data_IF_714086732233
#
_entry.id   IF_714086732233
#
_cell.length_a   1.000
_cell.length_b   1.000
_cell.length_c   1.000
_cell.angle_alpha   90.00
_cell.angle_beta   90.00
_cell.angle_gamma   90.00
#
_symmetry.space_group_name_H-M   'P 1'
#
loop_
_entity.id
_entity.type
_entity.pdbx_description
1 polymer ?
#
# COMPACT_ATOMS: atom_id res chain seq x y z
N UNK A 1 17.04 6.36 66.28
CA UNK A 1 17.36 6.38 64.86
C UNK A 1 17.16 7.27 64.01
N UNK A 2 16.33 8.34 64.05
CA UNK A 2 15.79 8.99 63.28
C UNK A 2 16.15 9.53 61.68
N UNK A 3 15.78 8.70 60.30
CA UNK A 3 15.33 8.99 59.43
C UNK A 3 16.52 10.28 58.95
N UNK A 4 17.38 10.66 58.72
CA UNK A 4 18.40 11.86 58.65
C UNK A 4 18.65 11.07 56.80
N UNK A 5 17.26 11.18 56.18
CA UNK A 5 17.61 10.73 54.69
C UNK A 5 17.03 11.88 53.50
N UNK A 6 16.30 12.56 54.32
CA UNK A 6 14.41 13.54 53.82
C UNK A 6 15.21 15.21 53.61
N UNK A 7 16.26 15.88 54.47
CA UNK A 7 16.35 16.88 54.17
C UNK A 7 17.51 17.43 53.13
N UNK A 8 18.29 16.21 52.34
CA UNK A 8 19.28 16.48 51.32
C UNK A 8 18.53 16.26 50.34
N UNK A 9 16.71 16.35 50.15
CA UNK A 9 15.93 15.64 48.83
C UNK A 9 16.67 17.21 47.86
N UNK A 10 17.20 16.73 47.23
CA UNK A 10 17.48 17.57 46.27
C UNK A 10 16.79 18.60 45.74
N UNK A 11 15.95 19.27 45.74
CA UNK A 11 15.25 20.23 44.85
C UNK A 11 15.60 19.93 43.20
N UNK A 12 16.46 20.37 43.27
CA UNK A 12 17.22 20.28 41.61
C UNK A 12 17.58 19.40 40.97
N UNK A 13 17.76 18.06 41.61
CA UNK A 13 17.77 17.19 40.95
C UNK A 13 16.52 16.51 40.44
N UNK A 14 15.54 16.50 41.45
CA UNK A 14 13.82 15.95 41.10
C UNK A 14 13.70 16.82 39.90
N UNK A 15 13.85 17.89 39.80
CA UNK A 15 13.65 18.35 38.46
C UNK A 15 14.02 17.78 37.03
N UNK A 16 15.39 17.76 37.40
CA UNK A 16 16.71 16.87 36.24
C UNK A 16 15.36 15.46 36.10
N UNK A 17 15.72 14.94 36.99
CA UNK A 17 15.01 13.31 36.91
C UNK A 17 13.56 13.59 36.29
N UNK A 18 12.45 14.41 36.41
CA UNK A 18 11.59 14.88 35.56
C UNK A 18 11.37 15.04 34.19
N UNK A 19 12.47 16.00 34.40
CA UNK A 19 12.38 16.93 32.63
C UNK A 19 13.48 15.31 31.96
N UNK A 20 14.14 14.65 32.18
CA UNK A 20 14.35 13.26 31.87
C UNK A 20 13.34 12.32 31.46
N UNK A 21 12.50 12.08 32.03
CA UNK A 21 11.73 11.26 32.36
C UNK A 21 10.56 11.77 31.18
N UNK A 22 10.22 12.97 31.10
CA UNK A 22 9.46 14.03 30.33
C UNK A 22 9.72 13.78 28.62
N UNK A 23 11.17 14.06 28.37
CA UNK A 23 11.83 14.00 27.08
C UNK A 23 11.67 12.54 27.04
N UNK A 24 12.04 11.56 27.59
CA UNK A 24 12.04 9.96 27.30
C UNK A 24 11.16 9.72 27.10
N UNK A 25 9.68 9.97 27.83
CA UNK A 25 8.21 10.06 27.26
C UNK A 25 7.91 10.55 25.68
N UNK A 26 7.96 11.29 25.31
CA UNK A 26 7.60 12.52 24.53
C UNK A 26 8.89 12.17 23.36
N UNK A 27 10.21 10.80 23.46
CA UNK A 27 10.88 10.35 22.26
C UNK A 27 10.24 9.15 22.24
N UNK A 28 9.64 8.69 23.27
CA UNK A 28 9.45 7.23 22.90
C UNK A 28 7.59 7.16 22.20
N UNK A 29 7.04 8.21 22.51
CA UNK A 29 6.02 8.20 21.99
C UNK A 29 6.34 8.60 20.62
N UNK A 30 7.21 9.82 19.62
CA UNK A 30 7.94 10.19 18.38
C UNK A 30 8.03 8.76 17.88
N UNK A 31 8.84 8.30 18.48
CA UNK A 31 9.03 6.85 17.81
C UNK A 31 8.66 5.70 17.62
N UNK A 32 7.58 5.71 18.35
CA UNK A 32 5.98 4.70 18.30
C UNK A 32 5.33 5.25 16.79
N UNK A 33 5.20 6.59 16.82
CA UNK A 33 4.59 6.90 16.00
C UNK A 33 5.02 7.15 14.66
N UNK A 34 6.44 7.48 14.63
CA UNK A 34 7.24 6.94 13.43
C UNK A 34 7.56 5.58 13.15
N UNK A 35 7.64 4.59 13.74
CA UNK A 35 7.53 3.09 13.25
C UNK A 35 5.45 2.45 13.27
N UNK A 36 4.84 3.13 13.58
CA UNK A 36 3.49 2.75 12.94
C UNK A 36 3.27 3.76 10.98
N UNK A 37 3.82 4.49 10.75
CA UNK A 37 3.73 5.21 9.96
C UNK A 37 5.04 4.55 8.95
N UNK A 38 5.91 4.11 9.15
CA UNK A 38 7.00 3.23 8.41
C UNK A 38 6.84 2.10 7.78
N UNK A 39 5.63 1.06 8.74
CA UNK A 39 5.94 -0.17 8.70
C UNK A 39 4.02 0.18 8.62
N UNK A 40 3.63 0.26 7.24
CA UNK A 40 2.01 0.17 6.45
C UNK A 40 2.38 -1.07 6.44
N UNK A 41 1.73 -1.69 6.90
CA UNK A 41 1.41 -3.67 6.97
C UNK A 41 1.35 -3.60 5.39
N UNK A 42 2.29 -4.22 4.64
CA UNK A 42 2.46 -4.54 3.42
C UNK A 42 1.39 -4.89 2.91
N UNK A 43 0.54 -6.07 3.40
CA UNK A 43 -0.76 -6.80 3.45
C UNK A 43 -1.84 -5.54 3.29
N UNK A 44 -1.90 -4.53 3.73
CA UNK A 44 -2.95 -3.36 3.56
C UNK A 44 -2.53 -2.73 2.05
N UNK A 45 -1.24 -2.74 1.77
CA UNK A 45 -1.25 -2.51 0.51
C UNK A 45 -1.54 -3.11 -0.96
N UNK A 46 -1.07 -4.40 -0.54
CA UNK A 46 -1.28 -5.96 -1.89
C UNK A 46 -3.08 -5.71 -1.60
N UNK A 47 -4.28 -5.65 -0.34
CA UNK A 47 -5.16 -5.78 -0.46
C UNK A 47 -5.54 -4.41 -1.46
N UNK A 48 -4.98 -2.86 -1.41
CA UNK A 48 -5.52 -2.18 -1.83
C UNK A 48 -5.06 -1.88 -3.50
N UNK A 49 -3.93 -2.64 -3.75
CA UNK A 49 -3.73 -2.93 -5.33
C UNK A 49 -4.42 -4.03 -6.13
N UNK A 50 -5.00 -5.24 -4.94
CA UNK A 50 -6.08 -6.17 -5.50
C UNK A 50 -7.84 -5.36 -5.90
N UNK A 51 -8.12 -4.80 -4.77
CA UNK A 51 -9.04 -3.80 -5.01
C UNK A 51 -9.05 -3.23 -6.54
N UNK A 52 -8.27 -2.40 -6.59
CA UNK A 52 -8.08 -1.23 -7.93
C UNK A 52 -8.07 -2.13 -8.88
N UNK A 53 -7.00 -3.43 -8.92
CA UNK A 53 -7.15 -3.90 -10.23
C UNK A 53 -8.71 -4.96 -10.78
N UNK A 54 -9.39 -5.12 -9.81
CA UNK A 54 -10.64 -5.46 -9.85
C UNK A 54 -11.33 -4.57 -10.50
N UNK A 55 -11.17 -3.37 -9.97
CA UNK A 55 -12.11 -2.18 -10.47
C UNK A 55 -11.77 -1.60 -11.41
N UNK A 56 -10.89 -2.19 -12.26
CA UNK A 56 -10.24 -1.65 -13.48
C UNK A 56 -9.68 -0.22 -13.73
N UNK A 57 -8.90 -0.24 -11.94
CA UNK A 57 -8.50 1.07 -11.68
C UNK A 57 -6.48 1.19 -11.67
N UNK A 58 -5.46 2.21 -11.92
CA UNK A 58 -4.52 2.22 -11.77
C UNK A 58 -4.54 2.15 -10.01
N UNK A 59 -3.39 1.22 -10.06
CA UNK A 59 -3.37 1.35 -8.01
C UNK A 59 -2.52 2.67 -7.73
N UNK A 60 -2.02 3.53 -8.65
CA UNK A 60 -1.62 4.54 -8.30
C UNK A 60 -1.77 5.70 -8.38
N UNK A 61 -2.53 5.71 -9.44
CA UNK A 61 -2.77 6.74 -9.90
C UNK A 61 -4.89 7.46 -10.22
N UNK A 62 -5.13 6.01 -9.79
CA UNK A 62 -6.73 5.69 -9.91
C UNK A 62 -6.93 6.07 -10.92
N UNK A 63 -6.73 6.05 -12.10
CA UNK A 63 -6.83 6.16 -13.65
C UNK A 63 -7.37 4.80 -14.37
N UNK A 64 -8.64 5.04 -14.80
CA UNK A 64 -9.29 4.15 -15.43
C UNK A 64 -8.06 3.42 -16.32
N UNK A 65 -8.18 2.09 -16.48
CA UNK A 65 -7.38 1.14 -17.38
C UNK A 65 -8.41 0.90 -18.68
N UNK A 66 -7.85 0.99 -19.56
CA UNK A 66 -8.45 1.19 -21.04
C UNK A 66 -8.07 -0.01 -21.81
N UNK A 67 -7.87 -1.12 -21.57
CA UNK A 67 -8.06 -3.10 -21.67
C UNK A 67 -9.23 -3.24 -22.48
N UNK A 68 -9.01 -3.73 -23.87
CA UNK A 68 -10.26 -4.68 -24.01
C UNK A 68 -11.67 -3.58 -23.90
N UNK A 69 -12.65 -4.29 -23.96
CA UNK A 69 -14.36 -3.34 -24.66
C UNK A 69 -14.34 -2.33 -23.97
N UNK A 70 -14.24 -2.16 -22.53
CA UNK A 70 -14.24 -1.14 -21.72
C UNK A 70 -13.08 0.11 -22.07
N UNK A 71 -12.20 0.25 -23.36
CA UNK A 71 -11.79 1.09 -23.43
C UNK A 71 -12.21 2.12 -23.92
N UNK A 72 -13.50 2.57 -24.27
CA UNK A 72 -14.51 3.32 -24.64
C UNK A 72 -15.85 3.71 -23.52
N UNK A 73 -15.72 3.53 -22.05
CA UNK A 73 -16.13 3.75 -21.53
C UNK A 73 -15.39 5.01 -20.48
N UNK A 74 -15.72 5.80 -20.02
CA UNK A 74 -14.86 6.09 -18.80
C UNK A 74 -16.14 6.13 -17.50
N UNK A 75 -14.78 5.85 -16.77
CA UNK A 75 -15.94 5.62 -15.32
C UNK A 75 -14.67 5.73 -14.07
N UNK A 76 -14.90 6.41 -12.86
CA UNK A 76 -14.39 6.94 -11.87
C UNK A 76 -14.51 6.40 -10.70
N UNK A 77 -13.86 6.17 -9.23
CA UNK A 77 -14.67 5.22 -8.11
C UNK A 77 -15.73 5.14 -8.06
N UNK A 78 -16.38 6.59 -8.03
CA UNK A 78 -17.82 6.72 -7.72
C UNK A 78 -19.12 6.29 -9.04
N UNK A 79 -18.49 6.15 -9.69
CA UNK A 79 -19.51 5.79 -11.16
C UNK A 79 -19.27 4.79 -11.08
N UNK A 80 -18.37 3.64 -11.29
CA UNK A 80 -18.41 2.36 -11.31
C UNK A 80 -19.82 1.51 -10.17
N UNK A 81 -19.86 1.84 -9.72
CA UNK A 81 -21.35 1.13 -8.79
C UNK A 81 -22.28 1.72 -9.35
N UNK A 82 -22.70 2.69 -10.03
CA UNK A 82 -24.04 2.88 -11.15
C UNK A 82 -23.43 2.04 -12.69
N UNK A 83 -22.36 2.13 -12.96
CA UNK A 83 -21.84 1.12 -14.64
C UNK A 83 -22.78 -0.47 -14.00
N UNK A 84 -23.68 -0.12 -14.81
CA UNK A 84 -24.52 -1.98 -15.01
C UNK A 84 -23.23 -2.28 -16.01
N UNK A 85 -22.17 -2.93 -15.66
CA UNK A 85 -21.19 -3.56 -16.84
C UNK A 85 -22.00 -4.60 -17.49
N UNK A 86 -22.34 -4.93 -18.49
CA UNK A 86 -22.67 -6.27 -19.11
C UNK A 86 -21.52 -7.31 -18.63
N UNK A 87 -22.21 -8.24 -18.06
CA UNK A 87 -21.20 -9.37 -17.09
C UNK A 87 -20.73 -10.38 -18.20
N UNK A 88 -20.79 -9.96 -19.27
CA UNK A 88 -20.72 -10.94 -20.60
C UNK A 88 -19.52 -10.61 -21.75
N UNK A 89 -18.67 -9.50 -21.07
CA UNK A 89 -17.46 -9.16 -21.63
C UNK A 89 -16.09 -8.79 -21.22
N UNK A 90 -16.20 -9.80 -19.89
CA UNK A 90 -14.94 -10.21 -19.25
C UNK A 90 -13.70 -11.36 -20.05
N UNK A 91 -14.46 -12.08 -21.11
CA UNK A 91 -13.83 -12.95 -21.54
C UNK A 91 -12.94 -13.41 -23.18
N UNK A 92 -13.59 -12.07 -23.50
CA UNK A 92 -12.84 -11.77 -25.12
C UNK A 92 -12.01 -11.01 -25.53
N UNK A 93 -11.64 -10.03 -25.00
CA UNK A 93 -10.20 -9.30 -25.50
C UNK A 93 -9.62 -9.20 -23.83
N UNK A 94 -9.04 -10.47 -23.33
CA UNK A 94 -7.47 -10.89 -23.09
C UNK A 94 -6.70 -10.07 -24.58
N UNK A 95 -6.45 -9.48 -24.64
CA UNK A 95 -5.73 -8.32 -25.19
C UNK A 95 -3.99 -8.94 -24.81
N UNK A 96 -3.50 -9.66 -25.06
CA UNK A 96 -2.47 -10.35 -24.05
C UNK A 96 -0.69 -9.57 -24.58
N UNK A 97 -1.56 -7.76 -24.72
CA UNK A 97 -0.12 -7.12 -25.03
C UNK A 97 -0.48 -6.27 -23.67
N UNK A 98 1.22 -5.88 -23.72
CA UNK A 98 1.55 -5.04 -22.39
C UNK A 98 1.25 -3.52 -21.82
N UNK A 99 0.00 -3.58 -20.96
CA UNK A 99 -0.31 -2.11 -20.85
C UNK A 99 0.63 -1.08 -19.55
N UNK A 100 0.83 -0.15 -20.12
CA UNK A 100 1.53 1.18 -19.61
C UNK A 100 0.50 1.86 -19.11
N UNK A 101 0.05 2.40 -18.22
CA UNK A 101 -0.53 3.33 -17.60
C UNK A 101 -0.36 5.08 -18.07
N UNK A 102 -1.14 5.34 -19.18
CA UNK A 102 -0.83 6.70 -19.30
C UNK A 102 -0.92 7.96 -18.75
N UNK A 103 -1.56 8.14 -17.60
CA UNK A 103 -0.93 8.76 -16.59
C UNK A 103 -0.50 9.03 -15.57
N UNK A 104 0.50 7.61 -15.18
CA UNK A 104 1.40 7.66 -13.85
C UNK A 104 2.82 7.05 -14.36
N UNK A 105 2.57 6.67 -15.91
CA UNK A 105 4.19 5.71 -16.54
C UNK A 105 3.69 4.48 -15.66
N UNK A 106 3.05 3.81 -15.04
CA UNK A 106 3.46 2.61 -14.34
C UNK A 106 2.99 1.90 -15.29
N UNK A 107 4.01 0.55 -15.16
CA UNK A 107 3.39 -0.67 -16.04
C UNK A 107 2.43 -1.36 -15.07
N UNK A 108 1.87 -1.83 -15.59
CA UNK A 108 0.39 -2.44 -14.91
C UNK A 108 0.13 -3.96 -15.53
N UNK A 109 0.61 -4.36 -16.65
CA UNK A 109 1.07 -5.42 -17.12
C UNK A 109 1.88 -5.77 -18.45
N UNK A 110 2.69 -6.62 -17.81
CA UNK A 110 3.77 -7.20 -18.45
C UNK A 110 3.87 -8.44 -18.39
N UNK A 111 4.30 -9.06 -19.42
CA UNK A 111 4.52 -10.41 -19.49
C UNK A 111 5.16 -10.91 -18.35
N UNK A 112 5.13 -12.20 -17.60
CA UNK A 112 5.74 -13.29 -16.67
C UNK A 112 7.06 -13.87 -17.61
N UNK A 113 8.29 -13.76 -16.83
CA UNK A 113 8.96 -14.49 -17.22
C UNK A 113 9.29 -15.97 -17.18
N UNK A 114 8.46 -16.33 -16.33
CA UNK A 114 8.33 -17.96 -16.10
C UNK A 114 7.11 -18.88 -17.29
N UNK A 115 5.86 -17.69 -17.83
CA UNK A 115 5.14 -18.52 -18.65
C UNK A 115 4.38 -17.57 -19.49
N UNK A 116 5.70 -16.68 -19.72
CA UNK A 116 4.55 -15.61 -20.90
C UNK A 116 3.22 -15.20 -21.12
N UNK A 117 2.74 -15.34 -20.12
CA UNK A 117 1.49 -14.79 -19.46
C UNK A 117 1.78 -13.31 -19.08
N UNK A 118 0.51 -12.81 -19.83
CA UNK A 118 0.96 -10.97 -19.20
C UNK A 118 -0.09 -11.39 -17.81
N UNK A 119 0.51 -10.68 -17.34
CA UNK A 119 0.72 -10.88 -15.43
C UNK A 119 0.28 -9.75 -14.99
N UNK A 120 -0.45 -9.07 -13.68
CA UNK A 120 -0.58 -7.86 -13.19
C UNK A 120 1.14 -7.59 -12.55
N UNK A 121 1.63 -6.50 -13.04
CA UNK A 121 2.94 -6.36 -12.45
C UNK A 121 3.31 -5.66 -11.04
N UNK A 122 2.11 -5.35 -9.96
CA UNK A 122 2.25 -5.01 -8.54
C UNK A 122 1.55 -5.74 -8.02
N UNK A 123 1.35 -6.79 -8.50
CA UNK A 123 0.68 -8.19 -7.83
C UNK A 123 1.64 -9.02 -7.02
N UNK A 124 1.79 -9.89 -6.27
CA UNK A 124 3.09 -10.67 -5.83
C UNK A 124 3.52 -12.04 -6.53
N UNK A 125 2.19 -12.25 -7.21
CA UNK A 125 1.95 -13.70 -7.81
C UNK A 125 1.35 -13.71 -8.92
N UNK A 126 1.86 -14.68 -10.16
CA UNK A 126 1.15 -14.23 -11.11
C UNK A 126 -0.08 -15.64 -10.92
N UNK A 127 -1.45 -15.20 -11.87
CA UNK A 127 -2.71 -15.73 -11.37
C UNK A 127 -2.64 -16.81 -12.94
N UNK A 128 -1.34 -16.99 -13.58
CA UNK A 128 -1.29 -18.40 -14.30
C UNK A 128 -0.29 -19.52 -13.93
N UNK A 129 0.82 -18.80 -13.64
CA UNK A 129 1.91 -19.79 -12.72
C UNK A 129 2.23 -19.97 -11.77
N UNK A 130 1.37 -18.99 -10.95
CA UNK A 130 2.16 -18.60 -9.41
C UNK A 130 3.55 -17.98 -9.21
N UNK A 131 4.25 -17.53 -9.96
CA UNK A 131 5.62 -17.28 -9.71
C UNK A 131 5.66 -16.17 -8.72
N UNK A 132 6.57 -15.81 -8.42
CA UNK A 132 6.18 -14.68 -7.54
C UNK A 132 7.38 -13.37 -8.26
N UNK A 133 6.95 -12.59 -8.28
CA UNK A 133 7.46 -10.92 -8.68
C UNK A 133 8.58 -10.39 -7.90
N UNK A 134 9.33 -10.09 -8.57
CA UNK A 134 10.15 -8.94 -6.96
C UNK A 134 9.55 -8.13 -6.76
N UNK A 135 8.15 -7.73 -6.36
CA UNK A 135 7.41 -7.09 -5.66
C UNK A 135 7.09 -7.81 -4.48
N UNK A 136 7.38 -9.18 -3.95
CA UNK A 136 6.94 -10.72 -3.40
C UNK A 136 8.44 -9.99 -2.59
N UNK A 137 9.59 -9.90 -3.01
CA UNK A 137 10.96 -10.00 -2.09
C UNK A 137 11.55 -8.50 -1.63
N UNK A 138 10.78 -7.59 -1.81
CA UNK A 138 10.96 -6.03 -1.74
C UNK A 138 10.48 -5.63 -0.24
#
# INVERSE_FOLDING_TARGET
MLVVMHEHFPRRWFKYILILILLAAAARLLVYFIRSIVAPSKDKLLRQYRDAYEKFLCPVCEYPIRRGPMKFLYWNRRTLKKLRLPAQSAEEDTSGDPYICPSCSADLFSECPSCHAVRPTLLPFCDHCGAASDFATS
#
